data_IF_887413730675
#
_entry.id   IF_887413730675
#
_cell.length_a   1.000
_cell.length_b   1.000
_cell.length_c   1.000
_cell.angle_alpha   90.00
_cell.angle_beta   90.00
_cell.angle_gamma   90.00
#
_symmetry.space_group_name_H-M   'P 1'
#
loop_
_entity.id
_entity.type
_entity.pdbx_description
1 polymer ?
#
# COMPACT_ATOMS: atom_id res chain seq x y z
N UNK A 1 -34.44 8.51 -11.07
CA UNK A 1 -34.76 6.84 -12.83
C UNK A 1 -35.25 6.06 -12.24
N UNK A 2 -36.21 5.52 -12.85
CA UNK A 2 -36.72 4.42 -12.23
C UNK A 2 -36.05 3.22 -12.21
N UNK A 3 -36.47 2.12 -11.72
CA UNK A 3 -36.24 0.64 -11.44
C UNK A 3 -36.21 -0.04 -12.63
N UNK A 4 -37.18 0.34 -13.46
CA UNK A 4 -37.02 -0.26 -14.86
C UNK A 4 -35.98 0.10 -15.62
N UNK A 5 -35.75 1.42 -15.81
CA UNK A 5 -34.78 2.51 -16.50
C UNK A 5 -32.94 1.70 -16.33
N UNK A 6 -33.15 1.38 -14.81
CA UNK A 6 -32.04 1.32 -14.20
C UNK A 6 -31.21 0.05 -14.71
N UNK A 7 -32.80 -1.33 -14.56
CA UNK A 7 -32.47 -2.29 -15.08
C UNK A 7 -32.23 -2.76 -16.89
N UNK A 8 -32.50 -1.50 -17.90
CA UNK A 8 -32.47 -2.02 -18.79
C UNK A 8 -30.81 -1.52 -19.08
N UNK A 9 -30.72 -0.40 -18.27
CA UNK A 9 -29.07 0.05 -18.10
C UNK A 9 -28.05 -1.51 -17.62
N UNK A 10 -28.28 -1.98 -16.88
CA UNK A 10 -27.84 -3.08 -16.80
C UNK A 10 -27.84 -4.21 -17.77
N UNK A 11 -28.94 -4.54 -18.05
CA UNK A 11 -29.49 -5.37 -18.96
C UNK A 11 -28.34 -5.15 -20.35
N UNK A 12 -28.18 -3.73 -20.76
CA UNK A 12 -27.32 -3.59 -21.80
C UNK A 12 -26.04 -3.77 -21.34
N UNK A 13 -25.35 -3.89 -20.37
CA UNK A 13 -24.17 -3.95 -19.65
C UNK A 13 -23.79 -5.21 -19.39
N UNK A 14 -24.64 -6.12 -19.01
CA UNK A 14 -25.01 -7.68 -18.62
C UNK A 14 -25.12 -8.48 -19.67
N UNK A 15 -24.81 -8.47 -20.83
CA UNK A 15 -25.38 -9.03 -21.77
C UNK A 15 -25.24 -10.34 -21.82
N UNK A 16 -24.60 -11.29 -21.16
CA UNK A 16 -24.91 -12.68 -20.99
C UNK A 16 -26.78 -13.05 -20.17
N UNK A 17 -27.05 -11.73 -19.92
CA UNK A 17 -28.36 -11.91 -18.95
C UNK A 17 -29.86 -11.22 -19.55
N UNK A 18 -29.34 -10.31 -20.28
CA UNK A 18 -30.18 -9.41 -20.94
C UNK A 18 -31.48 -9.55 -21.22
N UNK A 19 -31.70 -10.95 -21.55
CA UNK A 19 -33.27 -11.14 -22.26
C UNK A 19 -33.87 -11.41 -20.93
N UNK A 20 -33.23 -11.98 -19.84
CA UNK A 20 -33.67 -12.59 -18.38
C UNK A 20 -34.25 -11.34 -17.67
N UNK A 21 -33.53 -9.93 -17.39
CA UNK A 21 -33.65 -9.09 -16.96
C UNK A 21 -35.00 -8.19 -17.93
N UNK A 22 -34.82 -8.06 -18.96
CA UNK A 22 -35.75 -7.45 -19.72
C UNK A 22 -37.33 -8.22 -19.99
N UNK A 23 -37.08 -9.73 -19.91
CA UNK A 23 -38.49 -10.34 -19.57
C UNK A 23 -39.13 -10.04 -18.36
N UNK A 24 -38.44 -9.99 -17.21
CA UNK A 24 -39.53 -9.56 -15.98
C UNK A 24 -39.30 -7.92 -15.77
N UNK A 25 -39.45 -7.04 -16.98
CA UNK A 25 -40.13 -6.18 -16.81
C UNK A 25 -40.68 -4.99 -15.79
N UNK A 26 -39.00 -4.90 -15.02
CA UNK A 26 -38.82 -3.79 -13.84
C UNK A 26 -39.37 -4.42 -12.51
N UNK A 27 -39.85 -6.02 -12.50
CA UNK A 27 -40.81 -6.69 -11.41
C UNK A 27 -39.54 -7.44 -10.94
N UNK A 28 -39.68 -7.02 -9.31
CA UNK A 28 -38.35 -7.77 -8.45
C UNK A 28 -38.60 -9.15 -8.08
N UNK A 29 -40.06 -9.71 -8.11
CA UNK A 29 -40.18 -10.97 -7.88
C UNK A 29 -39.92 -11.54 -9.11
N UNK A 30 -40.29 -11.13 -10.31
CA UNK A 30 -39.76 -12.10 -11.44
C UNK A 30 -38.10 -12.05 -12.14
N UNK A 31 -37.24 -11.05 -11.38
CA UNK A 31 -36.06 -11.59 -11.07
C UNK A 31 -35.17 -12.34 -10.89
N UNK A 32 -36.11 -12.71 -9.34
CA UNK A 32 -35.97 -14.51 -8.81
C UNK A 32 -36.02 -15.13 -9.33
N UNK A 33 -37.57 -15.26 -10.04
CA UNK A 33 -37.95 -16.33 -11.08
C UNK A 33 -37.17 -16.67 -12.34
N UNK A 34 -36.64 -15.60 -13.25
CA UNK A 34 -35.76 -15.92 -14.13
C UNK A 34 -34.84 -15.94 -13.83
N UNK A 35 -33.79 -15.17 -13.30
CA UNK A 35 -32.42 -15.41 -13.20
C UNK A 35 -31.87 -16.41 -12.16
N UNK A 36 -31.23 -17.34 -12.27
CA UNK A 36 -30.45 -17.73 -11.51
C UNK A 36 -29.13 -17.23 -10.40
N UNK A 37 -29.44 -17.78 -9.00
CA UNK A 37 -28.51 -17.14 -8.26
C UNK A 37 -27.54 -16.49 -8.32
N UNK A 38 -26.76 -16.82 -9.13
CA UNK A 38 -25.58 -15.89 -9.60
C UNK A 38 -25.85 -15.27 -10.20
N UNK A 39 -26.45 -15.36 -11.34
CA UNK A 39 -26.86 -13.68 -12.16
C UNK A 39 -27.60 -12.90 -11.53
N UNK A 40 -28.27 -13.12 -10.67
CA UNK A 40 -29.21 -12.40 -9.78
C UNK A 40 -28.49 -11.79 -9.07
N UNK A 41 -27.36 -12.53 -7.98
CA UNK A 41 -26.34 -11.75 -7.46
C UNK A 41 -25.60 -10.42 -7.95
N UNK A 42 -24.77 -10.91 -9.33
CA UNK A 42 -24.13 -10.19 -10.78
C UNK A 42 -25.31 -8.79 -10.88
N UNK A 43 -26.46 -8.90 -11.06
CA UNK A 43 -27.58 -7.56 -11.65
C UNK A 43 -27.14 -6.81 -9.88
N UNK A 44 -27.76 -7.05 -8.97
CA UNK A 44 -27.92 -6.57 -7.68
C UNK A 44 -26.49 -5.95 -7.15
N UNK A 45 -25.51 -6.74 -7.87
CA UNK A 45 -24.04 -5.71 -7.42
C UNK A 45 -23.93 -4.92 -8.24
N UNK A 46 -24.42 -4.93 -9.60
CA UNK A 46 -23.63 -3.46 -11.18
C UNK A 46 -24.93 -2.73 -10.51
N UNK A 47 -25.89 -3.10 -9.64
CA UNK A 47 -26.44 -1.68 -9.57
C UNK A 47 -26.63 -1.38 -7.97
N UNK A 48 -25.80 -2.06 -7.02
CA UNK A 48 -25.48 -0.79 -6.43
C UNK A 48 -23.83 0.04 -6.82
N UNK A 49 -23.27 -0.23 -7.19
CA UNK A 49 -22.09 0.39 -8.19
C UNK A 49 -22.48 1.42 -8.71
N UNK A 50 -23.27 1.18 -9.97
CA UNK A 50 -23.59 2.62 -10.48
C UNK A 50 -24.98 3.27 -10.48
N UNK A 51 -26.24 2.28 -10.01
CA UNK A 51 -27.65 3.05 -9.93
C UNK A 51 -27.88 2.47 -8.87
N UNK A 52 -27.22 3.23 -7.15
CA UNK A 52 -27.45 2.59 -5.82
C UNK A 52 -28.72 2.86 -5.29
N UNK A 53 -29.68 3.96 -5.82
CA UNK A 53 -31.13 4.14 -5.24
C UNK A 53 -31.57 2.62 -5.92
N UNK A 54 -31.90 2.46 -7.17
CA UNK A 54 -32.36 1.44 -7.67
C UNK A 54 -32.30 -0.23 -7.35
N UNK A 55 -30.30 0.01 -6.87
CA UNK A 55 -29.84 -1.35 -6.14
C UNK A 55 -30.04 -1.54 -4.70
N UNK A 56 -30.45 -0.26 -3.80
CA UNK A 56 -31.42 -0.27 -2.89
C UNK A 56 -32.80 -1.17 -2.56
N UNK A 57 -33.59 -0.48 -3.62
CA UNK A 57 -34.85 -0.89 -3.67
C UNK A 57 -35.30 -2.23 -3.91
N UNK A 58 -34.17 -2.89 -4.78
CA UNK A 58 -34.37 -4.47 -5.57
C UNK A 58 -33.63 -5.10 -4.05
N UNK A 59 -32.44 -4.52 -3.30
CA UNK A 59 -32.20 -5.73 -2.58
C UNK A 59 -33.23 -5.59 -1.19
N UNK A 60 -34.41 -4.30 -1.10
CA UNK A 60 -35.25 -4.15 -0.29
C UNK A 60 -36.52 -4.98 -0.58
N UNK A 61 -36.82 -5.34 -1.94
CA UNK A 61 -37.76 -5.99 -2.36
C UNK A 61 -37.07 -7.76 -2.37
N UNK A 62 -36.23 -7.72 -2.55
CA UNK A 62 -35.75 -9.62 -2.19
C UNK A 62 -35.75 -9.77 -0.98
N UNK A 63 -35.43 -8.71 0.15
CA UNK A 63 -35.38 -9.46 1.60
C UNK A 63 -36.82 -9.99 1.86
N UNK A 64 -37.76 -9.26 1.24
CA UNK A 64 -38.95 -9.85 1.23
C UNK A 64 -39.49 -11.64 1.18
N UNK A 65 -38.89 -12.07 -0.37
CA UNK A 65 -38.67 -13.74 -0.43
C UNK A 65 -37.57 -13.79 0.23
N UNK A 66 -37.68 -15.21 0.44
CA UNK A 66 -36.82 -16.37 0.83
C UNK A 66 -35.30 -17.03 -0.22
N UNK A 67 -36.11 -17.08 -1.74
CA UNK A 67 -35.07 -16.80 -2.19
C UNK A 67 -33.89 -15.88 -3.12
N UNK A 68 -34.41 -14.28 -2.43
CA UNK A 68 -33.77 -13.39 -2.30
C UNK A 68 -32.32 -13.60 -1.26
N UNK A 69 -32.26 -14.27 -0.74
CA UNK A 69 -31.51 -15.00 0.72
C UNK A 69 -29.85 -15.08 -0.74
N UNK A 70 -30.21 -15.98 -1.26
CA UNK A 70 -29.20 -16.50 -2.02
C UNK A 70 -28.39 -15.61 -3.02
N UNK A 71 -29.00 -14.62 -3.80
CA UNK A 71 -27.79 -13.57 -4.28
C UNK A 71 -28.25 -12.42 -3.78
N UNK A 72 -28.33 -12.66 -2.43
CA UNK A 72 -28.08 -10.91 -1.10
C UNK A 72 -26.71 -11.41 -0.45
N UNK A 73 -26.69 -12.89 -0.53
CA UNK A 73 -25.21 -13.36 0.24
C UNK A 73 -23.99 -13.62 -0.42
N UNK A 74 -24.49 -13.91 -1.44
CA UNK A 74 -23.48 -14.19 -2.54
C UNK A 74 -22.84 -12.73 -2.25
N UNK A 75 -22.99 -11.44 -2.54
CA UNK A 75 -22.48 -10.22 -2.54
C UNK A 75 -22.07 -10.34 -1.10
N UNK A 76 -21.79 -10.44 0.28
CA UNK A 76 -21.00 -10.59 1.36
C UNK A 76 -19.62 -10.87 0.92
N UNK A 77 -18.92 -10.15 1.14
CA UNK A 77 -16.79 -9.52 0.41
C UNK A 77 -16.99 -9.38 -0.91
N UNK A 78 -18.03 -8.88 -1.90
CA UNK A 78 -18.22 -8.48 -2.85
C UNK A 78 -17.39 -6.82 -3.44
N UNK A 79 -16.60 -6.44 -3.91
CA UNK A 79 -16.23 -5.35 -4.23
C UNK A 79 -17.15 -4.05 -4.73
N UNK A 80 -18.11 -3.48 -3.40
CA UNK A 80 -19.11 -2.94 -3.97
C UNK A 80 -18.39 -1.12 -3.07
N UNK A 81 -18.88 -0.21 -3.79
CA UNK A 81 -18.52 0.99 -2.94
C UNK A 81 -19.65 1.00 -1.66
N UNK A 82 -19.09 1.78 -0.97
CA UNK A 82 -19.59 2.19 1.17
C UNK A 82 -21.30 2.25 1.14
N UNK A 83 -21.42 3.04 0.25
CA UNK A 83 -22.69 2.98 -0.12
C UNK A 83 -23.83 1.37 -0.36
N UNK A 84 -23.54 0.94 -1.25
CA UNK A 84 -24.10 -0.60 -1.71
C UNK A 84 -23.45 -1.57 -0.29
N UNK A 85 -21.71 -1.82 0.13
CA UNK A 85 -21.88 -2.49 1.43
C UNK A 85 -22.63 -2.00 2.16
N UNK A 86 -23.21 -1.00 2.78
CA UNK A 86 -24.21 -0.65 3.56
C UNK A 86 -25.65 -1.44 3.59
N UNK A 87 -26.08 -1.36 1.97
CA UNK A 87 -27.51 -2.16 1.54
C UNK A 87 -27.27 -3.81 1.73
N UNK A 88 -26.27 -4.02 1.40
CA UNK A 88 -26.35 -5.62 1.35
C UNK A 88 -25.79 -5.80 3.22
N UNK A 89 -25.66 -5.04 3.78
CA UNK A 89 -25.72 -5.64 5.45
C UNK A 89 -27.02 -5.53 6.06
N UNK A 90 -27.74 -4.46 5.65
CA UNK A 90 -28.73 -3.48 6.07
C UNK A 90 -30.04 -5.12 5.97
N UNK A 91 -29.63 -5.42 4.36
CA UNK A 91 -30.90 -6.54 3.54
C UNK A 91 -30.37 -8.46 4.60
N UNK A 92 -29.04 -8.33 4.67
CA UNK A 92 -28.86 -9.32 5.09
C UNK A 92 -29.18 -9.45 6.89
N UNK A 93 -29.19 -8.45 7.27
CA UNK A 93 -30.23 -8.10 8.71
C UNK A 93 -31.30 -8.83 8.79
N UNK A 94 -31.94 -7.80 7.67
CA UNK A 94 -33.08 -8.36 7.38
C UNK A 94 -33.95 -9.68 7.62
N UNK A 95 -32.94 -10.46 6.43
CA UNK A 95 -33.14 -11.70 6.40
C UNK A 95 -33.12 -12.70 7.79
N UNK A 96 -32.07 -12.25 8.79
CA UNK A 96 -31.90 -12.98 9.24
C UNK A 96 -32.76 -12.95 10.63
N UNK A 97 -33.27 -11.62 10.95
CA UNK A 97 -34.57 -11.52 11.35
C UNK A 97 -35.57 -12.11 11.49
N UNK A 98 -36.07 -12.39 10.11
CA UNK A 98 -37.12 -13.32 9.69
C UNK A 98 -36.80 -14.38 10.01
N UNK A 99 -35.38 -15.42 9.96
CA UNK A 99 -35.45 -16.39 10.37
C UNK A 99 -34.72 -17.45 9.31
N UNK A 100 -34.79 -16.45 8.25
CA UNK A 100 -34.26 -17.13 6.56
C UNK A 100 -32.84 -17.23 6.87
N UNK A 101 -32.31 -18.28 6.84
CA UNK A 101 -30.66 -19.21 7.24
C UNK A 101 -30.02 -18.86 6.18
N UNK A 102 -29.77 -17.54 6.45
CA UNK A 102 -28.31 -17.09 5.27
C UNK A 102 -27.09 -18.08 5.59
N UNK A 103 -27.03 -19.05 4.59
CA UNK A 103 -25.35 -19.59 4.68
C UNK A 103 -24.37 -18.16 4.12
N UNK A 104 -23.64 -18.17 5.05
CA UNK A 104 -22.75 -17.17 5.13
C UNK A 104 -21.56 -17.34 4.32
N UNK A 105 -20.74 -16.99 3.18
CA UNK A 105 -20.02 -17.98 2.37
C UNK A 105 -19.00 -17.68 2.97
N UNK A 106 -18.10 -18.85 3.94
CA UNK A 106 -17.11 -18.52 4.69
C UNK A 106 -16.58 -17.81 4.36
N UNK A 107 -15.72 -17.02 5.04
CA UNK A 107 -14.63 -15.68 4.96
C UNK A 107 -13.48 -16.73 4.03
N UNK A 108 -13.32 -15.86 2.93
CA UNK A 108 -11.87 -16.90 1.65
C UNK A 108 -11.09 -16.37 3.02
N UNK A 109 -9.75 -17.46 3.44
CA UNK A 109 -9.07 -17.37 4.35
C UNK A 109 -8.34 -16.16 3.94
N UNK A 110 -8.40 -15.05 4.45
CA UNK A 110 -7.61 -13.71 4.24
C UNK A 110 -6.20 -14.14 4.23
N UNK A 111 -5.50 -14.75 3.82
CA UNK A 111 -4.37 -14.99 3.72
C UNK A 111 -3.60 -13.48 4.02
N UNK A 112 -3.15 -12.99 4.58
CA UNK A 112 -2.48 -11.74 4.68
C UNK A 112 -1.14 -11.96 3.82
N UNK A 113 -2.05 -11.76 2.71
CA UNK A 113 -0.85 -11.39 1.29
C UNK A 113 0.14 -10.67 2.09
N UNK A 114 1.86 -10.86 2.11
CA UNK A 114 2.36 -9.67 2.32
C UNK A 114 2.39 -8.49 1.58
N UNK A 115 1.85 -7.58 1.44
CA UNK A 115 2.44 -6.29 0.48
C UNK A 115 2.82 -6.71 -0.23
N UNK A 116 2.65 -6.87 -1.44
CA UNK A 116 3.76 -7.18 -2.70
C UNK A 116 4.54 -6.07 -2.44
N UNK A 117 5.74 -6.77 -2.41
CA UNK A 117 7.01 -5.78 -2.49
C UNK A 117 7.01 -4.99 -3.72
N UNK A 118 6.01 -4.25 -3.81
CA UNK A 118 6.12 -3.40 -4.77
C UNK A 118 6.94 -2.16 -4.49
N UNK A 119 8.55 -1.97 -4.48
CA UNK A 119 8.93 -0.55 -3.98
C UNK A 119 9.51 -0.81 -2.55
N UNK A 120 10.85 -1.91 -1.99
CA UNK A 120 11.34 -1.51 -1.31
C UNK A 120 12.04 -0.10 -1.95
N UNK A 121 12.01 1.05 -1.18
CA UNK A 121 12.54 2.05 -1.48
C UNK A 121 13.78 2.17 -0.42
N UNK A 122 14.92 1.81 -1.32
CA UNK A 122 16.26 1.64 -0.41
C UNK A 122 17.19 2.79 -1.78
N UNK A 123 17.87 3.66 -0.64
CA UNK A 123 18.90 4.30 -1.57
C UNK A 123 20.00 4.62 -0.83
N UNK A 124 21.06 4.69 -1.56
CA UNK A 124 22.86 4.82 -0.81
C UNK A 124 23.62 6.31 -1.49
N UNK A 125 23.69 7.18 -0.71
CA UNK A 125 24.24 8.28 -1.49
C UNK A 125 25.52 8.37 -0.61
N UNK A 126 26.53 9.53 -1.40
CA UNK A 126 27.67 9.67 -0.66
C UNK A 126 28.01 11.18 -1.55
N UNK A 127 28.22 11.77 -0.69
CA UNK A 127 29.16 12.80 -1.03
C UNK A 127 30.70 13.10 -1.08
N UNK A 128 31.05 13.46 -2.36
CA UNK A 128 33.29 13.80 -2.17
C UNK A 128 33.48 14.06 -1.00
N UNK A 129 34.78 14.13 -0.99
CA UNK A 129 35.27 14.65 0.62
C UNK A 129 35.21 16.20 0.01
N UNK A 130 35.08 16.79 1.52
CA UNK A 130 35.35 17.99 1.37
C UNK A 130 36.55 18.50 1.45
N UNK A 131 37.19 19.83 1.56
CA UNK A 131 38.72 20.66 1.53
C UNK A 131 38.96 20.05 3.02
N UNK A 132 38.16 19.41 4.15
CA UNK A 132 38.50 19.35 5.37
C UNK A 132 38.79 17.94 5.49
N UNK A 133 38.41 16.69 4.62
CA UNK A 133 38.38 15.57 4.68
C UNK A 133 36.83 15.10 5.24
N UNK A 134 35.70 15.70 5.46
CA UNK A 134 34.47 15.25 5.78
C UNK A 134 33.75 14.81 4.66
N UNK A 135 32.26 14.44 4.82
CA UNK A 135 31.65 13.59 3.75
C UNK A 135 30.19 13.36 4.41
N UNK A 136 29.55 13.42 3.22
CA UNK A 136 28.16 13.52 4.08
C UNK A 136 27.61 12.01 3.53
N UNK A 137 27.05 10.97 4.14
CA UNK A 137 26.42 9.75 3.74
C UNK A 137 24.83 9.61 4.10
N UNK A 138 24.13 9.30 3.11
CA UNK A 138 22.44 8.80 3.27
C UNK A 138 21.99 7.56 2.73
N UNK A 139 21.79 6.61 3.83
CA UNK A 139 21.36 5.07 3.58
C UNK A 139 19.75 5.20 3.79
N UNK A 140 19.08 5.05 3.13
CA UNK A 140 17.94 4.44 3.03
C UNK A 140 16.86 3.11 2.92
N UNK A 141 16.19 2.56 3.69
CA UNK A 141 15.95 1.44 4.08
C UNK A 141 14.46 0.96 4.48
N UNK A 142 13.86 0.26 3.91
CA UNK A 142 12.07 -0.18 4.28
C UNK A 142 12.28 0.03 6.05
N UNK A 143 11.14 0.65 6.33
CA UNK A 143 10.92 0.16 7.52
C UNK A 143 9.60 -0.55 8.00
N UNK A 144 9.81 -1.33 9.28
CA UNK A 144 8.59 -2.53 9.08
C UNK A 144 7.29 -2.01 9.34
N UNK A 145 7.31 -0.97 10.13
CA UNK A 145 6.02 -0.46 10.42
C UNK A 145 5.53 0.21 9.08
N UNK A 146 5.76 0.32 8.14
CA UNK A 146 5.41 1.32 7.26
C UNK A 146 6.46 2.48 6.52
N UNK A 147 6.72 2.88 5.41
CA UNK A 147 7.63 3.91 5.23
C UNK A 147 8.93 3.62 4.58
N UNK A 148 9.87 4.64 5.10
CA UNK A 148 11.28 4.23 4.88
C UNK A 148 11.93 5.17 6.09
N UNK A 149 13.13 4.92 6.32
CA UNK A 149 14.33 4.96 7.82
C UNK A 149 15.37 5.31 6.87
N UNK A 150 15.71 6.68 7.04
CA UNK A 150 16.74 7.30 6.50
C UNK A 150 17.53 7.76 7.85
N UNK A 151 19.12 7.30 7.42
CA UNK A 151 20.57 7.60 8.42
C UNK A 151 21.33 8.36 7.64
N UNK A 152 21.62 9.84 8.07
CA UNK A 152 22.63 10.49 7.41
C UNK A 152 23.63 10.59 8.55
N UNK A 153 24.92 10.71 7.64
CA UNK A 153 26.13 10.70 8.70
C UNK A 153 27.22 11.62 8.42
N UNK A 154 27.73 12.06 8.65
CA UNK A 154 28.90 12.71 8.68
C UNK A 154 30.16 11.88 9.03
N UNK A 155 30.80 11.61 8.15
CA UNK A 155 32.51 10.62 7.81
C UNK A 155 33.67 11.60 7.94
N UNK A 156 34.11 11.84 8.42
CA UNK A 156 35.28 12.63 8.87
C UNK A 156 36.63 11.31 8.50
N UNK A 157 37.72 11.54 7.30
CA UNK A 157 38.47 10.60 7.29
C UNK A 157 39.68 10.21 8.69
N UNK A 158 39.61 11.50 9.36
CA UNK A 158 40.73 12.02 10.39
C UNK A 158 39.67 11.40 11.95
N UNK A 159 38.74 11.55 11.83
CA UNK A 159 38.21 11.61 13.38
C UNK A 159 37.07 10.58 13.29
N UNK A 160 36.48 9.72 12.26
CA UNK A 160 35.69 9.08 12.11
C UNK A 160 34.45 9.23 12.05
N UNK A 161 33.36 8.59 12.62
CA UNK A 161 32.20 9.30 12.65
C UNK A 161 31.59 10.68 13.40
N UNK A 162 31.50 11.75 12.78
CA UNK A 162 31.09 13.54 13.30
C UNK A 162 29.95 13.55 13.44
N UNK A 163 28.97 13.15 12.85
CA UNK A 163 27.63 13.66 13.29
C UNK A 163 27.03 11.94 12.47
N UNK A 164 25.35 11.53 13.36
CA UNK A 164 24.53 10.44 12.92
C UNK A 164 23.14 10.69 13.33
N UNK A 165 22.43 11.25 12.48
CA UNK A 165 21.10 11.27 12.31
C UNK A 165 20.08 10.12 11.76
N UNK A 166 19.29 10.03 12.53
CA UNK A 166 17.92 8.54 11.91
C UNK A 166 16.63 9.48 11.84
N UNK A 167 15.59 9.11 10.98
CA UNK A 167 14.91 9.71 10.34
C UNK A 167 13.96 8.65 9.98
N UNK A 168 12.97 8.43 10.11
CA UNK A 168 11.85 7.63 10.02
C UNK A 168 10.55 8.72 9.73
N UNK A 169 10.19 8.07 8.16
CA UNK A 169 9.17 9.13 7.48
C UNK A 169 8.10 8.11 6.56
N UNK A 170 7.01 8.81 5.92
CA UNK A 170 6.92 8.49 4.58
C UNK A 170 7.94 8.55 3.47
N UNK A 171 7.98 7.18 2.75
CA UNK A 171 8.52 7.33 1.63
C UNK A 171 8.49 8.68 0.33
N UNK A 172 7.79 9.21 0.25
CA UNK A 172 7.33 10.30 -0.57
C UNK A 172 8.15 11.52 0.19
N UNK A 173 8.12 12.03 1.73
CA UNK A 173 8.84 12.23 2.14
C UNK A 173 10.39 12.27 2.37
N UNK A 174 10.76 11.23 2.44
CA UNK A 174 12.02 10.88 2.10
C UNK A 174 13.01 11.40 0.75
N UNK A 175 12.62 10.58 -0.16
CA UNK A 175 12.66 11.07 -1.43
C UNK A 175 12.49 12.96 -1.69
N UNK A 176 11.46 13.27 -1.25
CA UNK A 176 11.56 14.79 -0.98
C UNK A 176 13.12 15.42 -0.52
N UNK A 177 13.13 14.28 0.73
CA UNK A 177 14.57 15.50 1.63
C UNK A 177 15.51 14.85 0.67
N UNK A 178 16.13 14.01 -0.04
CA UNK A 178 17.12 13.40 -0.81
C UNK A 178 17.63 14.04 -2.07
N UNK A 179 16.26 14.41 -2.81
CA UNK A 179 16.39 15.58 -3.86
C UNK A 179 16.64 17.18 -3.20
N UNK A 180 16.39 17.63 -2.50
CA UNK A 180 16.63 18.94 -1.48
C UNK A 180 18.18 18.71 -1.43
N UNK A 181 18.33 17.26 -0.80
CA UNK A 181 19.87 17.22 -0.62
C UNK A 181 20.75 17.24 -1.47
N UNK A 182 20.53 16.74 -2.68
CA UNK A 182 21.29 16.86 -3.81
C UNK A 182 21.30 18.02 -4.37
N UNK A 183 20.26 18.72 -4.23
CA UNK A 183 20.47 20.37 -4.90
C UNK A 183 21.12 21.24 -4.22
N UNK A 184 20.83 21.35 -2.94
CA UNK A 184 21.62 21.91 -1.72
C UNK A 184 23.67 21.74 -2.13
N UNK A 185 23.70 20.33 -2.29
CA UNK A 185 25.26 19.93 -2.81
C UNK A 185 25.80 20.27 -4.11
N UNK A 186 24.73 20.38 -5.17
CA UNK A 186 25.21 21.08 -6.40
C UNK A 186 25.57 22.43 -6.30
N UNK A 187 24.77 23.07 -5.35
CA UNK A 187 25.60 24.62 -5.04
C UNK A 187 26.43 24.75 -4.50
N UNK A 188 26.40 24.14 -3.16
CA UNK A 188 27.70 24.42 -2.58
C UNK A 188 28.90 24.10 -2.84
N UNK A 189 29.24 23.81 -4.42
CA UNK A 189 30.63 23.37 -5.13
C UNK A 189 31.69 22.48 -4.14
N UNK A 190 30.23 21.56 -3.46
CA UNK A 190 30.99 20.37 -2.90
C UNK A 190 30.57 18.89 -3.70
N UNK A 191 30.27 19.20 -4.71
CA UNK A 191 30.69 18.06 -5.81
C UNK A 191 29.40 17.68 -5.53
N UNK A 192 28.43 16.85 -6.67
CA UNK A 192 26.71 15.93 -6.87
C UNK A 192 27.07 14.65 -5.86
N UNK A 193 26.08 14.29 -4.57
CA UNK A 193 25.93 13.24 -4.44
C UNK A 193 26.22 11.80 -5.01
N UNK A 194 27.14 11.10 -4.88
CA UNK A 194 27.00 9.69 -5.72
C UNK A 194 25.73 8.44 -5.36
N UNK A 195 25.10 8.23 -6.15
CA UNK A 195 24.61 7.21 -5.88
C UNK A 195 25.55 5.80 -5.84
N UNK A 196 25.87 5.22 -4.56
CA UNK A 196 26.12 4.02 -4.44
C UNK A 196 25.96 2.16 -4.24
N UNK A 197 26.49 1.34 -4.12
CA UNK A 197 25.61 0.10 -3.64
C UNK A 197 25.60 0.79 -1.84
N UNK A 198 24.27 0.04 -1.39
CA UNK A 198 24.33 -0.24 0.18
C UNK A 198 25.57 -0.89 0.83
N UNK A 199 25.48 -1.71 0.46
CA UNK A 199 27.22 -2.49 0.89
C UNK A 199 28.58 -1.74 0.77
N UNK A 200 28.69 -0.83 0.02
CA UNK A 200 29.48 0.10 -0.31
C UNK A 200 29.63 1.08 0.70
N UNK A 201 28.47 1.48 0.72
CA UNK A 201 28.41 2.88 1.94
C UNK A 201 27.99 2.11 3.37
N UNK A 202 28.31 1.25 3.98
CA UNK A 202 28.03 0.31 4.79
C UNK A 202 29.67 0.03 5.59
N UNK A 203 30.70 -0.75 4.40
CA UNK A 203 31.56 -0.73 4.52
C UNK A 203 32.21 1.09 4.82
N UNK A 204 32.26 1.88 4.29
CA UNK A 204 32.51 3.53 4.48
C UNK A 204 31.93 3.65 5.96
N UNK A 205 30.68 3.22 6.34
CA UNK A 205 30.45 3.45 7.65
C UNK A 205 31.29 3.02 8.21
N UNK A 206 31.71 1.35 8.27
CA UNK A 206 32.50 0.78 9.41
C UNK A 206 33.79 1.28 9.03
N UNK A 207 34.33 1.54 8.39
CA UNK A 207 35.57 2.21 8.04
C UNK A 207 36.19 2.94 8.86
N UNK A 208 34.75 4.32 8.83
CA UNK A 208 34.91 5.65 9.50
C UNK A 208 34.25 5.14 11.12
N UNK A 209 34.17 4.20 11.50
CA UNK A 209 33.30 3.93 12.92
C UNK A 209 34.76 3.05 13.67
N UNK A 210 35.89 2.32 12.93
CA UNK A 210 37.09 2.03 13.21
C UNK A 210 37.78 3.10 13.48
N UNK A 211 38.09 4.16 12.57
CA UNK A 211 38.59 5.51 13.36
C UNK A 211 38.57 5.82 14.12
N UNK A 212 37.56 5.73 14.90
CA UNK A 212 36.71 6.39 16.29
C UNK A 212 38.10 6.51 17.68
N UNK A 213 38.30 7.37 17.85
CA UNK A 213 39.37 7.49 19.06
C UNK A 213 38.67 7.76 20.33
N UNK A 214 39.25 8.04 21.42
CA UNK A 214 38.62 8.06 22.92
C UNK A 214 38.78 9.74 23.28
N UNK A 215 39.14 10.55 22.40
CA UNK A 215 39.22 11.60 22.33
C UNK A 215 38.01 11.91 21.40
N UNK A 216 37.43 11.73 20.38
CA UNK A 216 36.23 12.02 19.82
C UNK A 216 35.64 10.71 19.61
N UNK A 217 34.09 10.74 21.35
CA UNK A 217 33.79 8.92 20.64
C UNK A 217 32.49 9.31 19.46
N UNK A 218 32.10 8.10 19.20
CA UNK A 218 30.83 8.12 18.44
C UNK A 218 30.06 8.52 18.80
N UNK A 219 28.89 9.23 17.50
CA UNK A 219 27.59 9.99 18.01
C UNK A 219 27.00 8.84 18.44
N UNK A 220 26.00 9.20 19.86
CA UNK A 220 25.17 8.19 20.89
C UNK A 220 24.23 7.74 19.83
N UNK A 221 23.71 8.11 18.75
CA UNK A 221 22.61 7.79 17.85
C UNK A 221 23.63 6.85 16.89
N UNK A 222 24.36 6.64 16.54
CA UNK A 222 25.20 5.83 15.81
C UNK A 222 25.10 4.31 16.63
N UNK A 223 25.43 4.53 18.03
CA UNK A 223 25.65 3.53 18.85
C UNK A 223 24.61 2.81 19.13
N UNK A 224 23.21 3.38 19.21
CA UNK A 224 22.02 2.84 19.76
C UNK A 224 21.86 2.21 17.86
N UNK A 225 22.05 2.78 16.87
CA UNK A 225 21.56 2.07 15.20
C UNK A 225 22.49 1.28 14.87
N UNK A 226 24.10 0.93 15.55
CA UNK A 226 25.04 0.09 14.59
C UNK A 226 24.36 -1.34 14.65
N UNK A 227 24.00 -1.62 14.79
CA UNK A 227 23.41 -3.70 14.85
C UNK A 227 22.41 -3.61 14.42
N UNK A 228 21.73 -2.20 13.34
CA UNK A 228 20.61 -2.34 12.07
C UNK A 228 21.69 -2.01 11.04
N UNK A 229 22.81 -1.10 10.83
CA UNK A 229 23.69 -1.45 9.92
C UNK A 229 23.86 -2.34 9.19
N UNK A 230 24.13 -3.79 10.07
CA UNK A 230 24.50 -4.52 9.39
C UNK A 230 26.08 -4.46 9.09
N UNK A 231 27.01 -3.79 9.55
CA UNK A 231 28.08 -3.28 9.05
C UNK A 231 29.07 -4.55 8.26
N UNK A 232 28.85 -4.48 6.77
CA UNK A 232 29.85 -5.86 6.60
C UNK A 232 31.08 -5.14 6.58
N UNK A 233 32.12 -5.76 6.66
CA UNK A 233 34.15 -5.44 7.26
C UNK A 233 34.11 -5.47 5.86
N UNK A 234 33.68 -5.88 4.79
CA UNK A 234 34.77 -6.70 3.90
C UNK A 234 34.37 -5.90 2.38
N UNK A 235 33.46 -5.21 2.32
CA UNK A 235 32.79 -4.73 0.72
C UNK A 235 34.08 -3.51 0.64
N UNK A 236 34.13 -3.19 -0.51
CA UNK A 236 34.98 -2.29 -1.60
C UNK A 236 34.42 -1.17 -1.09
N UNK A 237 34.81 0.06 -1.17
CA UNK A 237 34.36 1.53 -1.00
C UNK A 237 34.55 2.61 -1.85
N UNK A 238 33.46 3.26 -2.10
CA UNK A 238 33.35 4.05 -3.87
C UNK A 238 34.74 4.15 -3.80
N UNK A 239 35.79 4.69 -3.19
CA UNK A 239 36.68 5.39 -3.63
C UNK A 239 37.52 4.11 -4.06
N UNK A 240 37.59 2.64 -3.94
CA UNK A 240 38.19 1.81 -3.76
C UNK A 240 37.94 1.58 -5.64
N UNK A 241 36.88 2.15 -6.15
CA UNK A 241 36.74 1.43 -7.46
C UNK A 241 37.07 2.43 -8.48
N UNK A 242 37.94 3.66 -8.19
CA UNK A 242 38.15 4.83 -8.64
C UNK A 242 39.94 4.85 -8.87
N UNK A 243 40.48 3.53 -8.63
CA UNK A 243 41.85 2.94 -8.92
C UNK A 243 41.89 2.04 -9.86
#
# INVERSE_FOLDING_TARGET
MSLADALERAASELAPHADAIRDANGDPDRLLETLAPAPASELLGWLLAHEPAAGEELALAWTDRDAGAAPIAALEGAELPKAGRKVVRKALHRLRSRGVEVEARAPAPVVARPRAVEDAFEAALVSPLDRRGARMAYLVEPHPAGGARMYEAVLDDARGIVDFRVYSAGRSRVRAFLRSARASQAEESAGALLDVATSELRALVARAAKRQSADHPAPRAFIEHRSQLALAGHARTPGDRAR
#
